data_IF_209061656910
#
_entry.id   IF_209061656910
#
_cell.length_a   1.000
_cell.length_b   1.000
_cell.length_c   1.000
_cell.angle_alpha   90.00
_cell.angle_beta   90.00
_cell.angle_gamma   90.00
#
_symmetry.space_group_name_H-M   'P 1'
#
loop_
_entity.id
_entity.type
_entity.pdbx_description
1 polymer ?
#
# COMPACT_ATOMS: atom_id res chain seq x y z
N UNK A 1 9.70 -22.39 4.76
CA UNK A 1 9.99 -23.48 4.68
C UNK A 1 9.55 -23.61 6.32
N UNK A 2 9.37 -25.06 6.82
CA UNK A 2 8.96 -25.21 8.44
C UNK A 2 7.54 -24.66 8.80
N UNK A 3 7.26 -23.93 10.08
CA UNK A 3 5.82 -23.86 10.13
C UNK A 3 5.57 -22.53 9.24
N UNK A 4 6.21 -21.83 8.80
CA UNK A 4 5.75 -21.18 7.68
C UNK A 4 5.34 -19.79 7.69
N UNK A 5 4.44 -19.40 6.73
CA UNK A 5 4.33 -17.93 6.54
C UNK A 5 2.67 -17.57 6.81
N UNK A 6 1.67 -18.55 7.35
CA UNK A 6 0.83 -18.28 6.83
C UNK A 6 0.00 -17.50 7.90
N UNK A 7 -0.03 -16.73 8.67
CA UNK A 7 -0.18 -15.15 8.88
C UNK A 7 0.18 -14.32 8.62
N UNK A 8 1.17 -14.39 8.29
CA UNK A 8 1.66 -13.13 7.31
C UNK A 8 0.65 -12.77 5.96
N UNK A 9 0.53 -13.90 5.71
CA UNK A 9 -0.44 -14.40 4.20
C UNK A 9 -1.90 -13.74 4.72
N UNK A 10 -2.71 -14.26 5.75
CA UNK A 10 -3.85 -14.70 5.82
C UNK A 10 -4.35 -13.01 6.12
N UNK A 11 -3.70 -12.13 6.99
CA UNK A 11 -4.12 -11.09 7.25
C UNK A 11 -4.32 -10.16 5.82
N UNK A 12 -4.07 -10.41 4.60
CA UNK A 12 -4.43 -9.41 3.30
C UNK A 12 -5.75 -10.40 2.66
N UNK A 13 -6.31 -11.24 3.56
CA UNK A 13 -7.77 -12.20 2.81
C UNK A 13 -8.53 -12.46 3.67
N UNK A 14 -8.49 -12.01 5.25
CA UNK A 14 -9.18 -12.63 6.05
C UNK A 14 -10.14 -11.49 6.55
N UNK A 15 -11.03 -11.66 7.54
CA UNK A 15 -11.97 -11.03 8.36
C UNK A 15 -11.83 -9.21 7.49
N UNK A 16 -11.97 -9.19 6.50
CA UNK A 16 -12.16 -8.27 5.43
C UNK A 16 -11.83 -6.61 5.99
N UNK A 17 -10.59 -6.65 6.94
CA UNK A 17 -9.63 -5.63 6.95
C UNK A 17 -9.34 -5.12 6.12
N UNK A 18 -8.25 -5.48 4.98
CA UNK A 18 -7.84 -5.02 3.68
C UNK A 18 -8.99 -4.34 2.94
N UNK A 19 -10.29 -4.97 2.70
CA UNK A 19 -11.09 -4.71 1.70
C UNK A 19 -12.03 -3.36 2.38
N UNK A 20 -12.21 -3.76 3.58
CA UNK A 20 -12.97 -2.06 4.39
C UNK A 20 -11.80 -0.60 4.00
N UNK A 21 -10.52 -0.78 4.62
CA UNK A 21 -9.65 0.03 4.04
C UNK A 21 -9.51 0.16 2.40
N UNK A 22 -9.50 -0.28 1.51
CA UNK A 22 -9.49 -0.16 0.51
C UNK A 22 -10.82 0.27 -0.22
N UNK A 23 -11.75 -0.32 0.18
CA UNK A 23 -13.35 0.79 0.18
C UNK A 23 -13.53 1.77 0.50
N UNK A 24 -12.65 2.13 2.18
CA UNK A 24 -12.82 3.65 2.16
C UNK A 24 -11.95 4.34 1.28
N UNK A 25 -10.77 4.33 0.87
CA UNK A 25 -10.19 4.40 -0.26
C UNK A 25 -10.73 4.62 -1.67
N UNK A 26 -11.57 4.07 -1.96
CA UNK A 26 -12.39 3.58 -2.96
C UNK A 26 -13.34 5.03 -3.33
N UNK A 27 -14.12 5.33 -2.09
CA UNK A 27 -14.84 6.15 -1.84
C UNK A 27 -14.38 7.39 -1.92
N UNK A 28 -12.93 7.27 -1.57
CA UNK A 28 -12.52 8.42 -1.27
C UNK A 28 -12.33 9.57 -2.49
N UNK A 29 -11.68 8.57 -3.48
CA UNK A 29 -11.08 8.66 -4.94
C UNK A 29 -12.17 9.04 -5.62
N UNK A 30 -13.34 8.58 -5.75
CA UNK A 30 -15.06 8.32 -5.87
C UNK A 30 -14.80 10.31 -5.85
N UNK A 31 -14.93 10.62 -4.26
CA UNK A 31 -15.68 11.38 -3.96
C UNK A 31 -14.46 12.82 -4.01
N UNK A 32 -13.47 12.86 -4.24
CA UNK A 32 -11.90 13.47 -4.46
C UNK A 32 -11.66 13.79 -5.39
N UNK A 33 -11.77 13.17 -6.51
CA UNK A 33 -11.21 12.40 -7.81
C UNK A 33 -12.11 12.45 -8.96
N UNK A 34 -13.34 12.29 -8.49
CA UNK A 34 -14.51 11.61 -9.54
C UNK A 34 -14.31 10.42 -10.33
N UNK A 35 -13.12 9.70 -10.43
CA UNK A 35 -12.83 8.55 -10.21
C UNK A 35 -13.94 7.29 -10.41
N UNK A 36 -14.85 7.03 -11.55
CA UNK A 36 -15.43 5.95 -11.15
C UNK A 36 -14.72 4.47 -10.84
N UNK A 37 -14.44 4.04 -9.66
CA UNK A 37 -13.85 2.64 -9.91
C UNK A 37 -14.85 1.46 -10.21
N UNK A 38 -15.82 1.52 -9.92
CA UNK A 38 -17.13 0.68 -10.29
C UNK A 38 -17.60 0.42 -12.21
N UNK A 39 -17.07 1.53 -12.73
CA UNK A 39 -17.37 1.60 -14.35
C UNK A 39 -16.14 2.72 -15.00
N UNK A 40 -14.84 1.88 -14.75
CA UNK A 40 -13.80 2.30 -15.15
C UNK A 40 -13.64 2.71 -16.69
N UNK A 41 -13.28 3.95 -16.70
CA UNK A 41 -13.10 4.90 -18.13
C UNK A 41 -11.88 5.57 -18.39
N UNK A 42 -10.95 5.37 -19.26
CA UNK A 42 -10.13 6.16 -20.13
C UNK A 42 -9.80 7.18 -19.37
N UNK A 43 -10.97 8.48 -19.57
CA UNK A 43 -11.07 9.37 -18.76
C UNK A 43 -11.63 9.76 -17.56
N UNK A 44 -11.76 8.82 -16.38
CA UNK A 44 -11.57 8.67 -15.32
C UNK A 44 -10.37 8.58 -14.62
N UNK A 45 -9.76 9.30 -14.46
CA UNK A 45 -8.48 8.69 -13.77
C UNK A 45 -7.43 10.17 -13.24
N UNK A 46 -6.81 10.64 -12.39
CA UNK A 46 -6.47 11.59 -12.16
C UNK A 46 -5.10 11.54 -12.24
N UNK A 47 -4.12 12.46 -12.85
CA UNK A 47 -2.94 12.46 -13.01
C UNK A 47 -2.02 12.05 -12.21
N UNK A 48 -0.90 10.94 -12.42
CA UNK A 48 -0.07 10.67 -11.70
C UNK A 48 0.93 11.90 -10.86
N UNK A 49 0.87 12.23 -10.16
CA UNK A 49 1.55 13.39 -9.87
C UNK A 49 1.69 13.07 -8.08
N UNK A 50 2.99 13.51 -7.74
CA UNK A 50 3.34 13.30 -6.45
C UNK A 50 2.51 13.91 -5.14
N UNK A 51 2.06 14.71 -5.45
CA UNK A 51 0.65 15.92 -4.67
C UNK A 51 -0.20 14.82 -5.16
N UNK A 52 -0.64 13.85 -6.01
CA UNK A 52 -2.10 13.15 -6.04
C UNK A 52 -1.52 11.69 -5.16
N UNK A 53 -0.30 11.40 -5.17
CA UNK A 53 0.08 10.13 -4.69
C UNK A 53 -0.06 10.51 -2.96
N UNK A 54 0.55 11.78 -2.46
CA UNK A 54 0.86 12.15 -1.79
C UNK A 54 -0.42 12.01 -0.60
N UNK A 55 -1.31 12.93 -1.05
CA UNK A 55 -2.73 12.49 -0.51
C UNK A 55 -3.95 11.27 -0.39
N UNK A 56 -3.64 10.84 -1.46
CA UNK A 56 -4.24 9.50 -1.62
C UNK A 56 -3.45 8.35 -0.81
N UNK A 57 -2.59 8.29 -1.29
CA UNK A 57 -2.03 7.29 0.27
C UNK A 57 -1.91 7.93 1.53
N UNK A 58 -1.92 8.95 2.10
CA UNK A 58 -1.81 9.92 3.29
C UNK A 58 -3.09 9.61 3.73
N UNK A 59 -4.31 10.30 3.33
CA UNK A 59 -5.19 9.61 3.96
C UNK A 59 -5.97 8.40 4.17
N UNK A 60 -5.75 7.39 3.27
CA UNK A 60 -5.99 5.96 3.46
C UNK A 60 -5.11 4.76 4.09
N UNK A 61 -3.33 5.64 4.53
CA UNK A 61 -3.05 5.06 5.64
C UNK A 61 -3.14 5.64 7.13
N UNK A 62 -3.71 7.08 7.02
CA UNK A 62 -4.31 7.40 8.49
C UNK A 62 -5.73 6.86 8.55
N UNK A 63 -6.63 6.46 7.96
CA UNK A 63 -7.66 6.15 7.98
C UNK A 63 -7.46 4.77 8.59
N UNK A 64 -6.80 3.68 7.69
CA UNK A 64 -6.68 2.25 8.48
C UNK A 64 -5.36 2.32 9.82
N UNK A 65 -4.77 3.09 10.33
CA UNK A 65 -4.18 3.28 11.42
C UNK A 65 -5.15 3.49 12.28
N UNK A 66 -6.08 4.74 11.95
CA UNK A 66 -7.17 4.72 13.16
C UNK A 66 -8.23 3.91 13.34
N UNK A 67 -8.37 2.95 12.32
CA UNK A 67 -9.19 1.76 12.52
C UNK A 67 -8.66 1.19 13.46
N UNK A 68 -7.52 0.62 13.49
CA UNK A 68 -6.55 -0.02 14.26
C UNK A 68 -6.54 0.59 15.83
N UNK A 69 -6.49 1.34 15.81
CA UNK A 69 -6.63 2.45 17.11
C UNK A 69 -7.89 2.48 17.53
N UNK A 70 -9.37 2.22 16.98
CA UNK A 70 -10.52 2.69 17.28
C UNK A 70 -10.63 1.38 17.76
N UNK A 71 -10.34 -0.04 16.77
CA UNK A 71 -11.03 -1.30 17.22
C UNK A 71 -9.73 -2.31 17.40
N UNK A 72 -9.56 -2.21 19.35
CA UNK A 72 -8.37 -2.85 19.47
C UNK A 72 -8.63 -4.88 18.98
N UNK A 73 -9.45 -5.11 18.79
CA UNK A 73 -9.86 -6.28 18.25
C UNK A 73 -9.40 -6.62 16.62
N UNK A 74 -8.91 -5.73 15.65
CA UNK A 74 -8.46 -5.47 14.68
C UNK A 74 -6.99 -5.59 14.82
N UNK A 75 -6.61 -5.27 15.91
CA UNK A 75 -5.42 -4.69 16.31
C UNK A 75 -4.38 -5.86 16.23
N UNK A 76 -5.10 -6.89 17.48
CA UNK A 76 -5.28 -7.99 18.09
C UNK A 76 -5.41 -9.28 16.95
N UNK A 77 -6.05 -9.12 16.21
CA UNK A 77 -6.05 -9.97 15.30
C UNK A 77 -4.84 -9.79 14.07
N UNK A 78 -4.40 -8.43 13.90
CA UNK A 78 -3.26 -8.32 12.90
C UNK A 78 -2.18 -7.97 14.16
N UNK A 79 -2.08 -8.56 15.18
CA UNK A 79 -0.63 -8.73 16.22
C UNK A 79 0.58 -8.36 15.93
N UNK A 80 0.99 -9.02 14.62
CA UNK A 80 2.23 -8.52 13.54
C UNK A 80 2.43 -7.62 13.12
N UNK A 81 3.43 -6.47 13.36
CA UNK A 81 3.07 -5.25 12.67
C UNK A 81 3.08 -5.35 10.82
N UNK A 82 4.00 -6.21 10.50
CA UNK A 82 4.40 -6.53 9.11
C UNK A 82 2.79 -6.83 8.48
N UNK A 83 1.74 -7.53 8.91
CA UNK A 83 0.45 -7.59 8.71
C UNK A 83 -0.01 -6.48 8.60
N UNK A 84 -0.10 -5.41 9.69
CA UNK A 84 -0.69 -4.50 9.70
C UNK A 84 -0.11 -3.59 8.43
N UNK A 85 0.90 -3.51 7.99
CA UNK A 85 1.87 -2.70 7.18
C UNK A 85 1.44 -3.20 5.88
N UNK A 86 1.30 -4.83 5.76
CA UNK A 86 1.06 -4.96 4.15
C UNK A 86 -0.06 -4.78 3.91
N UNK A 87 -1.30 -4.61 4.89
CA UNK A 87 -2.45 -4.18 4.95
C UNK A 87 -2.76 -2.50 4.40
N UNK A 88 -1.96 -1.59 5.54
CA UNK A 88 -1.91 -0.36 5.14
C UNK A 88 -1.67 0.19 3.94
N UNK A 89 -0.66 -0.57 3.44
CA UNK A 89 0.35 -0.22 2.05
C UNK A 89 -0.65 -0.78 1.12
N UNK A 90 -0.83 -2.06 0.99
CA UNK A 90 -2.18 -2.40 -0.08
C UNK A 90 -3.15 -1.51 -0.47
N UNK A 91 -4.40 -1.21 0.53
CA UNK A 91 -5.14 -0.37 0.71
C UNK A 91 -4.56 1.11 0.27
N UNK A 92 -3.60 1.92 0.58
CA UNK A 92 -3.28 3.34 0.12
C UNK A 92 -2.21 2.93 -1.90
N UNK A 93 -1.69 2.17 -1.54
CA UNK A 93 -0.98 1.62 -2.87
C UNK A 93 -2.02 1.21 -4.16
N UNK A 94 -3.52 0.65 -3.77
CA UNK A 94 -4.51 0.31 -4.57
C UNK A 94 -5.21 1.34 -5.00
N UNK A 95 -5.58 1.75 -3.98
CA UNK A 95 -6.43 3.61 -4.17
C UNK A 95 -5.77 4.14 -4.96
N UNK A 96 -4.25 4.35 -4.99
CA UNK A 96 -3.38 5.58 -6.08
C UNK A 96 -2.90 4.62 -7.23
N UNK A 97 -3.55 3.74 -7.40
CA UNK A 97 -3.30 2.57 -9.03
C UNK A 97 -4.40 2.97 -9.72
N UNK A 98 -5.37 2.68 -8.71
CA UNK A 98 -6.62 2.91 -9.33
C UNK A 98 -7.24 4.22 -9.51
N UNK A 99 -7.04 5.25 -8.83
CA UNK A 99 -7.16 6.38 -8.93
C UNK A 99 -6.15 7.07 -10.23
N UNK A 100 -5.23 6.69 -10.24
CA UNK A 100 -4.48 6.95 -11.60
C UNK A 100 -4.35 6.49 -12.58
N UNK A 101 -4.37 5.26 -12.61
CA UNK A 101 -4.28 4.37 -13.79
C UNK A 101 -2.51 4.09 -14.16
N UNK A 102 -2.26 4.20 -13.47
CA UNK A 102 -0.45 4.08 -13.07
C UNK A 102 -0.19 3.04 -12.25
N UNK A 103 0.40 2.20 -12.31
CA UNK A 103 0.90 1.30 -11.54
C UNK A 103 2.27 1.37 -10.47
N UNK A 104 3.19 2.56 -10.70
CA UNK A 104 3.67 2.86 -10.06
C UNK A 104 3.86 4.13 -8.89
N UNK A 105 3.17 4.81 -10.00
CA UNK A 105 2.10 6.05 -8.47
C UNK A 105 1.65 4.75 -7.29
N UNK A 106 1.24 3.41 -7.91
CA UNK A 106 0.74 2.99 -6.87
C UNK A 106 1.80 2.33 -6.28
N UNK A 107 3.05 2.25 -6.58
CA UNK A 107 4.25 1.82 -5.68
C UNK A 107 4.37 2.76 -4.98
N UNK A 108 4.76 3.88 -5.01
CA UNK A 108 5.41 5.31 -4.72
C UNK A 108 4.10 5.25 -3.76
N UNK A 109 2.15 5.32 -3.40
CA UNK A 109 1.85 4.74 -2.30
C UNK A 109 1.86 4.38 -1.15
N UNK A 110 2.08 3.12 -1.88
CA UNK A 110 2.81 1.95 -0.65
C UNK A 110 3.64 2.46 -0.19
N UNK A 111 4.94 2.73 -0.83
CA UNK A 111 6.58 3.04 -0.08
C UNK A 111 6.32 4.18 0.86
N UNK A 112 5.46 5.53 0.62
CA UNK A 112 4.85 6.24 1.24
C UNK A 112 3.91 5.82 2.85
N UNK A 113 2.70 4.84 2.46
CA UNK A 113 2.31 4.75 3.42
C UNK A 113 3.15 3.73 4.70
N UNK A 114 4.34 3.05 4.27
CA UNK A 114 4.97 2.35 5.16
C UNK A 114 5.82 3.70 5.92
N UNK A 115 6.47 4.32 5.07
CA UNK A 115 6.83 5.88 6.23
C UNK A 115 6.17 6.41 7.01
N UNK A 116 5.09 6.89 6.82
CA UNK A 116 3.91 7.41 7.57
C UNK A 116 3.62 6.57 8.74
N UNK A 117 3.36 4.90 8.54
CA UNK A 117 3.00 4.06 9.32
C UNK A 117 4.26 3.87 10.75
N UNK A 118 5.38 3.92 10.21
CA UNK A 118 6.79 3.70 10.84
C UNK A 118 6.62 4.94 11.64
N UNK A 119 6.55 5.95 11.27
CA UNK A 119 6.81 7.21 12.18
C UNK A 119 5.52 7.51 13.17
N UNK A 120 4.65 7.35 12.67
CA UNK A 120 3.02 7.06 13.67
C UNK A 120 2.82 6.00 14.39
N UNK A 121 3.74 5.21 14.43
CA UNK A 121 3.50 3.85 15.78
C UNK A 121 4.88 3.83 16.11
N UNK A 122 5.95 4.20 15.70
CA UNK A 122 7.19 3.85 15.68
C UNK A 122 7.64 2.52 16.11
N UNK A 123 7.45 1.84 15.29
CA UNK A 123 7.12 0.59 14.37
C UNK A 123 6.71 0.18 13.10
N UNK A 124 7.29 -0.74 12.17
CA UNK A 124 6.84 -1.06 11.24
C UNK A 124 6.67 -2.38 11.79
N UNK A 125 7.37 -3.41 10.72
CA UNK A 125 7.36 -5.09 10.57
C UNK A 125 8.33 -5.42 11.13
N UNK A 126 8.82 -6.80 11.04
CA UNK A 126 10.12 -7.52 11.48
C UNK A 126 11.30 -7.10 11.27
N UNK A 127 12.20 -7.62 11.73
CA UNK A 127 13.81 -6.71 11.16
C UNK A 127 14.52 -6.88 10.18
N UNK A 128 13.80 -7.55 9.19
CA UNK A 128 14.11 -7.35 7.54
C UNK A 128 13.18 -7.28 6.31
N UNK A 129 11.63 -6.47 7.16
CA UNK A 129 10.53 -6.35 6.85
C UNK A 129 10.73 -4.99 5.43
N UNK A 130 10.89 -3.95 5.72
CA UNK A 130 11.25 -2.32 5.36
C UNK A 130 12.45 -2.58 4.38
N UNK A 131 13.80 -3.66 3.99
CA UNK A 131 14.53 -3.11 2.81
C UNK A 131 14.32 -3.08 1.60
N UNK A 132 12.93 -3.66 1.26
CA UNK A 132 12.31 -3.04 0.14
C UNK A 132 12.00 -1.34 -0.02
N UNK A 133 11.35 -1.30 1.43
CA UNK A 133 10.44 -0.27 1.49
C UNK A 133 11.05 1.01 1.21
N UNK A 134 12.14 0.65 2.69
CA UNK A 134 13.22 2.02 2.39
C UNK A 134 13.72 2.20 1.08
N UNK A 135 14.49 1.31 -0.33
CA UNK A 135 14.72 1.58 -1.66
C UNK A 135 13.62 1.85 -2.27
N UNK A 136 12.40 2.28 -2.00
CA UNK A 136 11.41 1.67 -2.55
C UNK A 136 10.99 3.42 -3.35
N UNK A 137 11.11 4.01 -2.60
CA UNK A 137 10.71 5.75 -3.12
C UNK A 137 11.97 6.00 -4.17
N UNK A 138 13.73 5.59 -4.16
CA UNK A 138 14.38 6.05 -4.96
C UNK A 138 14.07 5.20 -6.25
N UNK A 139 13.64 4.04 -6.29
CA UNK A 139 13.62 2.94 -7.17
C UNK A 139 12.44 2.64 -7.85
N UNK A 140 11.36 3.67 -7.63
CA UNK A 140 10.22 3.93 -8.31
C UNK A 140 10.15 3.95 -9.28
N UNK A 141 10.54 5.28 -9.74
CA UNK A 141 10.85 5.92 -10.70
C UNK A 141 12.25 6.02 -11.45
N UNK A 142 13.12 4.86 -11.08
CA UNK A 142 14.44 4.85 -11.78
C UNK A 142 14.21 4.46 -13.28
N UNK A 143 15.84 4.58 -13.93
CA UNK A 143 15.39 3.95 -15.20
C UNK A 143 16.71 2.86 -15.35
N UNK A 144 17.54 2.64 -14.13
CA UNK A 144 18.89 2.30 -13.69
C UNK A 144 18.59 0.86 -13.99
N UNK A 145 19.62 0.14 -14.39
CA UNK A 145 19.77 -1.13 -15.02
C UNK A 145 19.00 -2.53 -13.88
N UNK A 146 18.84 -2.29 -13.01
CA UNK A 146 18.98 -2.85 -11.52
C UNK A 146 17.83 -2.94 -10.67
N UNK A 147 17.25 -1.07 -11.13
CA UNK A 147 16.39 -1.02 -10.17
C UNK A 147 14.86 -0.03 -10.96
N UNK A 148 15.17 -0.03 -12.35
CA UNK A 148 14.26 0.82 -13.12
C UNK A 148 13.15 -0.49 -13.81
N UNK A 149 12.20 -0.64 -13.08
CA UNK A 149 10.58 -1.55 -13.94
C UNK A 149 9.54 -0.45 -13.44
N UNK A 150 8.67 -0.73 -14.51
CA UNK A 150 7.23 -0.92 -14.36
C UNK A 150 6.36 -1.35 -13.90
N UNK A 151 5.84 -1.36 -12.72
CA UNK A 151 4.92 -2.28 -11.33
C UNK A 151 4.79 -3.51 -12.00
N UNK A 152 4.32 -3.41 -13.12
CA UNK A 152 3.80 -4.81 -14.41
C UNK A 152 5.14 -5.93 -14.69
N UNK A 153 5.68 -5.73 -14.96
CA UNK A 153 7.18 -5.59 -15.29
C UNK A 153 8.14 -6.32 -13.77
N UNK A 154 7.97 -6.22 -12.75
CA UNK A 154 8.64 -6.31 -11.13
C UNK A 154 7.93 -7.78 -10.85
N UNK A 155 8.60 -8.44 -9.98
CA UNK A 155 8.37 -10.12 -9.67
C UNK A 155 8.69 -9.78 -8.40
N UNK A 156 8.86 -11.09 -7.66
CA UNK A 156 9.57 -11.81 -6.77
C UNK A 156 11.46 -12.05 -7.61
N UNK A 157 11.89 -11.78 -8.23
CA UNK A 157 13.06 -11.70 -8.44
C UNK A 157 13.80 -10.52 -9.29
N UNK A 158 12.69 -9.02 -8.81
CA UNK A 158 13.34 -8.06 -9.06
C UNK A 158 14.31 -7.62 -7.61
N UNK A 159 15.34 -7.29 -7.64
CA UNK A 159 16.46 -7.04 -6.27
C UNK A 159 16.33 -6.99 -4.99
N UNK A 160 14.97 -6.05 -5.15
CA UNK A 160 14.41 -5.46 -3.46
C UNK A 160 13.23 -6.43 -3.09
N UNK A 161 12.77 -7.36 -3.95
CA UNK A 161 11.36 -8.18 -3.30
C UNK A 161 12.10 -9.17 -3.85
N UNK A 162 13.18 -9.74 -3.30
CA UNK A 162 13.75 -11.14 -3.26
C UNK A 162 13.97 -12.21 -2.36
N UNK A 163 13.60 -11.06 -1.22
CA UNK A 163 13.28 -11.61 0.28
C UNK A 163 11.97 -11.36 1.30
#
# INVERSE_FOLDING_TARGET
GGVGFTQYATAAYTDNILDDYTYYGMDYIKDKYKVDWKNPSEKDKAKATQDVINDIASEVTLYGMEQYEQFPTALEDHFGGSQRASVLAAASGLSTSIATGNSNAGLNGWYLSMLLHKEGWSRLGFYGYDPQDQCGSANTESFRADEGAVGELRGANYPNYAM
#
